data_IF_793719587726
#
_entry.id   IF_793719587726
#
_cell.length_a   1.000
_cell.length_b   1.000
_cell.length_c   1.000
_cell.angle_alpha   90.00
_cell.angle_beta   90.00
_cell.angle_gamma   90.00
#
_symmetry.space_group_name_H-M   'P 1'
#
loop_
_entity.id
_entity.type
_entity.pdbx_description
1 polymer ?
#
# COMPACT_ATOMS: atom_id res chain seq x y z
N UNK A 1 -8.78 9.56 16.15
CA UNK A 1 -7.20 9.06 16.35
C UNK A 1 -7.44 7.97 15.60
N UNK A 2 -6.99 8.72 13.49
CA UNK A 2 -6.45 7.74 12.81
C UNK A 2 -6.06 6.71 12.89
N UNK A 3 -6.31 5.69 12.62
CA UNK A 3 -6.28 3.55 12.25
C UNK A 3 -4.42 3.47 11.37
N UNK A 4 -4.54 4.82 11.04
CA UNK A 4 -2.75 4.90 9.84
C UNK A 4 -1.63 4.94 10.77
N UNK A 5 -0.88 3.73 10.98
CA UNK A 5 0.37 4.29 11.65
C UNK A 5 1.32 3.98 10.17
N UNK A 6 1.22 5.46 9.84
CA UNK A 6 2.71 5.67 8.98
C UNK A 6 3.83 5.53 9.14
N UNK A 7 4.78 4.35 9.31
CA UNK A 7 6.07 4.11 10.15
C UNK A 7 7.16 5.32 9.69
N UNK A 8 8.03 5.59 10.11
CA UNK A 8 9.20 5.69 10.54
C UNK A 8 9.91 4.06 10.79
N UNK A 9 8.95 2.76 11.65
CA UNK A 9 8.82 1.97 11.53
C UNK A 9 9.80 0.91 10.67
N UNK A 10 9.35 0.72 9.59
CA UNK A 10 10.71 0.32 8.65
C UNK A 10 11.72 0.55 8.65
N UNK A 11 12.45 1.49 9.76
CA UNK A 11 13.70 2.01 9.91
C UNK A 11 14.63 1.21 11.24
N UNK A 12 13.21 1.51 12.35
CA UNK A 12 13.47 1.20 13.69
C UNK A 12 12.82 0.03 14.25
N UNK A 13 12.32 -1.34 13.26
CA UNK A 13 12.03 -2.46 13.71
C UNK A 13 12.75 -3.57 12.83
N UNK A 14 13.43 -4.09 13.10
CA UNK A 14 14.27 -5.32 12.58
C UNK A 14 12.93 -5.95 11.85
N UNK A 15 12.04 -6.75 12.20
CA UNK A 15 11.03 -7.40 11.52
C UNK A 15 10.41 -6.26 10.20
N UNK A 16 10.02 -5.29 10.39
CA UNK A 16 9.38 -4.47 9.14
C UNK A 16 10.88 -4.23 8.10
N UNK A 17 12.03 -4.06 8.66
CA UNK A 17 13.33 -4.22 8.02
C UNK A 17 13.58 -5.25 6.64
N UNK A 18 13.03 -6.46 7.82
CA UNK A 18 13.21 -7.60 6.78
C UNK A 18 12.34 -7.83 5.64
N UNK A 19 11.06 -7.34 5.91
CA UNK A 19 10.06 -7.82 5.45
C UNK A 19 9.79 -6.53 4.50
N UNK A 20 10.27 -5.23 4.39
CA UNK A 20 10.61 -4.56 3.31
C UNK A 20 11.59 -4.49 2.21
N UNK A 21 12.67 -5.74 2.38
CA UNK A 21 13.57 -6.25 1.67
C UNK A 21 13.46 -7.81 1.32
N UNK A 22 12.22 -8.12 1.64
CA UNK A 22 11.63 -9.60 1.32
C UNK A 22 11.80 -10.11 0.08
N UNK A 23 12.03 -11.36 -0.29
CA UNK A 23 12.88 -11.53 -1.88
C UNK A 23 11.39 -11.56 -2.28
N UNK A 24 10.38 -12.13 -1.53
CA UNK A 24 9.21 -12.86 -1.98
C UNK A 24 8.49 -11.32 -2.76
N UNK A 25 8.68 -10.62 -1.75
CA UNK A 25 7.93 -8.97 -1.85
C UNK A 25 8.74 -8.14 -3.18
N UNK A 26 10.36 -8.44 -3.10
CA UNK A 26 11.18 -7.22 -3.70
C UNK A 26 11.33 -7.73 -5.45
N UNK A 27 11.53 -9.10 -5.14
CA UNK A 27 11.90 -9.28 -6.68
C UNK A 27 11.02 -9.35 -7.83
N UNK A 28 9.48 -9.71 -7.37
CA UNK A 28 8.19 -9.70 -8.43
C UNK A 28 8.48 -8.20 -8.73
N UNK A 29 8.25 -7.01 -8.62
CA UNK A 29 8.30 -6.14 -8.52
C UNK A 29 9.68 -5.54 -9.52
N UNK A 30 10.36 -5.63 -8.96
CA UNK A 30 11.62 -5.70 -9.87
C UNK A 30 10.88 -5.99 -11.27
N UNK A 31 10.92 -7.15 -11.17
CA UNK A 31 10.40 -8.30 -12.83
C UNK A 31 9.72 -7.58 -13.88
N UNK A 32 8.19 -6.84 -12.82
CA UNK A 32 7.30 -6.04 -14.03
C UNK A 32 7.84 -4.53 -13.79
N UNK A 33 8.59 -4.37 -13.22
CA UNK A 33 9.40 -3.04 -13.51
C UNK A 33 10.71 -2.81 -13.92
N UNK A 34 10.96 -3.86 -14.15
CA UNK A 34 12.02 -4.07 -15.14
C UNK A 34 13.55 -3.07 -14.82
N UNK A 35 13.44 -3.25 -13.43
CA UNK A 35 14.86 -2.87 -12.73
C UNK A 35 14.51 -2.27 -11.32
N UNK A 36 15.65 -1.70 -10.81
CA UNK A 36 15.91 -1.82 -9.09
C UNK A 36 14.53 -0.71 -9.03
N UNK A 37 14.45 -1.24 -7.69
CA UNK A 37 13.46 -0.66 -7.15
C UNK A 37 13.91 0.26 -5.45
N UNK A 38 13.31 1.48 -5.03
CA UNK A 38 13.58 1.52 -3.88
C UNK A 38 12.12 2.17 -3.07
N UNK A 39 11.94 2.18 -1.29
CA UNK A 39 10.49 1.82 -0.94
C UNK A 39 10.19 3.61 -0.97
N UNK A 40 9.16 3.68 -1.48
CA UNK A 40 8.30 4.79 -1.87
C UNK A 40 7.44 5.35 -0.67
N UNK A 41 6.82 3.99 -0.10
CA UNK A 41 5.73 4.00 1.18
C UNK A 41 5.81 3.01 1.65
N UNK A 42 5.71 2.46 3.22
CA UNK A 42 5.64 1.85 4.19
C UNK A 42 4.53 2.40 5.21
N UNK A 43 3.62 1.52 5.35
CA UNK A 43 2.38 2.11 6.21
C UNK A 43 1.70 0.41 6.48
N UNK A 44 1.70 0.63 8.16
CA UNK A 44 0.71 -0.54 8.42
C UNK A 44 -0.31 0.57 9.13
N UNK A 45 -1.71 -0.54 8.21
CA UNK A 45 -3.43 0.04 8.12
C UNK A 45 -4.23 -0.69 9.29
N UNK A 46 -4.19 -0.70 10.46
CA UNK A 46 -4.81 -1.60 11.18
C UNK A 46 -6.47 -0.72 11.51
N UNK A 47 -7.48 -1.72 11.22
CA UNK A 47 -8.41 -1.23 10.98
C UNK A 47 -9.26 -2.07 12.46
N UNK A 48 -9.68 -1.43 13.74
CA UNK A 48 -10.07 -2.03 14.69
C UNK A 48 -11.90 -2.39 14.62
N UNK A 49 -12.00 -3.61 15.29
CA UNK A 49 -13.09 -4.29 15.53
C UNK A 49 -14.33 -3.05 15.74
N UNK A 50 -15.36 -2.84 14.98
CA UNK A 50 -16.65 -1.73 14.91
C UNK A 50 -16.01 -0.33 14.45
N UNK A 51 -14.58 -0.43 13.94
CA UNK A 51 -14.18 1.19 13.96
C UNK A 51 -13.14 0.84 12.84
N UNK A 52 -12.87 1.83 11.93
CA UNK A 52 -11.72 2.36 10.92
C UNK A 52 -12.71 2.98 10.44
N UNK A 53 -11.34 3.70 9.29
CA UNK A 53 -11.60 4.92 8.44
C UNK A 53 -11.74 4.53 7.11
N UNK A 54 -12.63 5.04 6.53
CA UNK A 54 -12.98 4.99 5.08
C UNK A 54 -11.59 5.41 4.04
N UNK A 55 -11.55 4.86 3.42
CA UNK A 55 -10.23 5.01 2.01
C UNK A 55 -11.19 5.29 0.81
N UNK A 56 -11.54 6.45 0.42
CA UNK A 56 -12.21 6.52 -0.58
C UNK A 56 -11.62 6.39 -1.68
N UNK A 57 -12.44 6.03 -3.14
CA UNK A 57 -11.70 5.43 -4.42
C UNK A 57 -10.88 6.25 -5.18
N UNK A 58 -9.54 5.77 -4.82
CA UNK A 58 -8.58 6.92 -5.40
C UNK A 58 -7.37 5.89 -6.33
N UNK A 59 -6.38 6.74 -6.93
CA UNK A 59 -4.91 5.80 -7.16
C UNK A 59 -3.94 6.52 -6.73
N UNK A 60 -3.34 5.84 -6.28
CA UNK A 60 -1.58 6.10 -5.46
C UNK A 60 -0.96 6.84 -6.54
N UNK A 61 -0.78 6.44 -7.23
CA UNK A 61 -0.28 7.34 -8.57
C UNK A 61 -0.68 8.85 -8.43
N UNK A 62 -1.87 8.96 -8.75
CA UNK A 62 -2.64 10.09 -8.98
C UNK A 62 -2.56 11.10 -7.43
N UNK A 63 -1.96 11.17 -6.52
CA UNK A 63 -1.50 11.38 -5.69
C UNK A 63 -0.20 11.80 -5.71
N UNK A 64 0.92 10.50 -5.86
CA UNK A 64 1.87 10.94 -6.15
C UNK A 64 2.91 11.86 -7.51
N UNK A 65 1.87 11.91 -8.36
CA UNK A 65 2.11 12.32 -9.69
C UNK A 65 1.84 14.25 -8.83
N UNK A 66 0.86 14.43 -8.54
CA UNK A 66 0.34 15.96 -8.09
C UNK A 66 1.09 16.22 -6.98
N UNK A 67 0.77 15.56 -6.12
CA UNK A 67 1.92 16.40 -4.95
C UNK A 67 3.28 16.41 -4.58
N UNK A 68 4.05 14.59 -4.67
CA UNK A 68 5.48 14.75 -5.25
C UNK A 68 6.58 14.57 -6.75
N UNK A 69 5.33 14.95 -7.93
CA UNK A 69 6.10 15.03 -9.15
C UNK A 69 6.66 14.04 -9.02
N UNK A 70 5.97 12.47 -8.57
CA UNK A 70 6.53 11.49 -9.72
C UNK A 70 6.10 11.50 -11.23
N UNK A 71 7.53 11.00 -11.81
CA UNK A 71 7.23 11.43 -12.94
C UNK A 71 6.07 9.88 -13.96
N UNK A 72 6.19 8.90 -13.27
CA UNK A 72 5.68 8.11 -14.11
C UNK A 72 5.31 6.50 -13.29
N UNK A 73 3.97 6.13 -13.93
CA UNK A 73 3.53 5.59 -12.61
C UNK A 73 4.20 4.08 -12.50
N UNK A 74 5.33 4.19 -13.23
CA UNK A 74 6.32 2.98 -12.91
C UNK A 74 6.76 2.60 -11.07
N UNK A 75 5.72 2.41 -10.38
CA UNK A 75 5.42 2.01 -9.25
C UNK A 75 3.98 0.78 -8.67
N UNK A 76 4.43 -0.24 -7.47
CA UNK A 76 3.82 -0.67 -7.64
C UNK A 76 3.17 -1.02 -5.92
N UNK A 77 2.27 -1.35 -5.74
CA UNK A 77 1.71 -1.54 -4.31
C UNK A 77 1.25 -2.96 -4.04
N UNK A 78 2.30 -3.57 -2.74
CA UNK A 78 2.07 -4.37 -1.92
C UNK A 78 1.31 -4.65 -0.49
N UNK A 79 0.17 -5.73 -0.69
CA UNK A 79 -0.15 -5.37 0.85
C UNK A 79 -0.22 -6.87 1.15
N UNK A 80 -0.07 -6.91 2.40
CA UNK A 80 0.39 -7.88 3.34
C UNK A 80 -0.43 -8.34 4.17
N UNK A 81 -1.35 -9.37 4.38
CA UNK A 81 -2.36 -9.18 5.48
C UNK A 81 -1.60 -10.11 6.83
N UNK A 82 -1.56 -9.04 7.62
CA UNK A 82 -0.83 -9.37 8.84
C UNK A 82 -2.30 -10.65 9.78
N UNK A 83 -3.62 -9.90 9.51
CA UNK A 83 -4.95 -10.88 10.11
C UNK A 83 -5.53 -11.21 8.97
N UNK A 84 -6.34 -12.24 9.35
CA UNK A 84 -7.30 -12.49 7.96
C UNK A 84 -8.18 -11.76 7.70
N UNK A 85 -7.98 -11.58 6.22
CA UNK A 85 -8.70 -10.27 5.14
C UNK A 85 -10.33 -11.04 5.20
N UNK A 86 -11.49 -10.64 5.24
CA UNK A 86 -12.49 -11.11 4.91
C UNK A 86 -13.56 -10.00 4.34
N UNK A 87 -14.97 -10.23 3.76
CA UNK A 87 -15.51 -9.27 2.94
C UNK A 87 -16.24 -8.22 4.31
N UNK A 88 -16.01 -8.74 5.97
CA UNK A 88 -16.78 -7.69 6.67
C UNK A 88 -16.18 -6.70 7.29
N UNK A 89 -14.63 -6.94 7.51
CA UNK A 89 -13.56 -5.94 8.11
C UNK A 89 -12.92 -5.41 7.32
N UNK A 90 -13.54 -4.59 6.34
CA UNK A 90 -12.91 -3.68 5.52
C UNK A 90 -11.96 -3.37 4.77
N UNK A 91 -12.17 -4.93 3.99
CA UNK A 91 -11.02 -5.33 2.77
C UNK A 91 -10.93 -4.33 1.89
N UNK A 92 -10.07 -4.77 1.04
CA UNK A 92 -9.49 -3.41 -0.57
C UNK A 92 -10.59 -4.07 -1.06
N UNK A 93 -10.66 -2.83 -1.95
CA UNK A 93 -12.30 -3.07 -3.49
C UNK A 93 -11.66 -2.30 -4.65
N UNK A 94 -11.44 -3.37 -5.40
CA UNK A 94 -10.66 -2.80 -6.77
C UNK A 94 -11.33 -2.73 -7.81
N UNK A 95 -11.26 -1.75 -8.78
CA UNK A 95 -12.20 -2.13 -10.25
C UNK A 95 -10.87 -2.51 -10.97
N UNK A 96 -11.36 -3.70 -11.84
CA UNK A 96 -10.04 -4.23 -12.62
C UNK A 96 -9.64 -3.85 -13.73
N UNK A 97 -8.59 -4.04 -14.22
CA UNK A 97 -8.23 -2.84 -15.35
C UNK A 97 -8.44 -1.71 -15.59
N UNK A 98 -9.12 -1.05 -14.45
CA UNK A 98 -8.91 0.92 -14.34
C UNK A 98 -7.51 1.33 -14.31
N UNK A 99 -6.44 0.58 -14.30
CA UNK A 99 -5.07 1.10 -14.57
C UNK A 99 -4.40 1.21 -15.89
N UNK A 100 -5.90 1.17 -17.14
CA UNK A 100 -5.19 1.05 -18.33
C UNK A 100 -6.19 2.21 -18.98
N UNK A 101 -6.25 3.26 -18.24
CA UNK A 101 -7.36 4.53 -18.21
C UNK A 101 -6.24 5.59 -18.14
N UNK A 102 -4.80 5.08 -17.68
CA UNK A 102 -3.97 6.30 -16.64
C UNK A 102 -4.28 7.01 -15.57
N UNK A 103 -3.92 7.82 -15.66
CA UNK A 103 -4.44 9.07 -14.23
C UNK A 103 -5.65 9.31 -14.56
N UNK A 104 -6.66 9.19 -13.87
CA UNK A 104 -7.67 9.78 -13.65
C UNK A 104 -8.50 11.35 -13.19
N UNK A 105 -8.89 11.86 -13.85
CA UNK A 105 -9.04 13.14 -12.48
C UNK A 105 -9.80 12.82 -11.50
N UNK A 106 -9.47 14.14 -10.71
CA UNK A 106 -9.84 13.66 -9.30
C UNK A 106 -9.94 14.95 -8.49
N UNK A 107 -10.46 14.85 -7.47
CA UNK A 107 -10.69 16.20 -6.50
C UNK A 107 -10.25 16.03 -5.24
N UNK A 108 -9.30 16.84 -4.74
CA UNK A 108 -8.91 16.82 -3.09
C UNK A 108 -9.47 16.84 -1.84
N UNK A 109 -9.59 15.79 -1.69
CA UNK A 109 -10.41 15.48 -0.60
C UNK A 109 -9.55 15.77 0.76
N UNK A 110 -9.93 16.53 1.56
CA UNK A 110 -9.39 16.97 2.61
C UNK A 110 -10.01 16.67 3.83
N UNK A 111 -11.48 16.27 4.21
CA UNK A 111 -12.30 15.80 4.98
C UNK A 111 -13.17 14.48 5.05
N UNK A 112 -12.80 13.85 4.31
CA UNK A 112 -13.71 12.04 4.42
C UNK A 112 -12.77 11.15 4.08
N UNK A 113 -11.33 11.41 4.61
CA UNK A 113 -10.23 10.43 4.46
C UNK A 113 -9.09 10.40 5.55
N UNK A 114 -8.81 9.19 6.13
CA UNK A 114 -7.49 9.67 7.38
C UNK A 114 -6.42 10.60 7.09
N UNK A 115 -6.51 11.13 5.70
CA UNK A 115 -5.67 12.45 5.32
C UNK A 115 -5.81 12.62 4.40
N UNK A 116 -5.45 14.21 3.56
CA UNK A 116 -5.39 14.51 2.59
C UNK A 116 -5.13 13.22 1.49
N UNK A 117 -6.16 13.38 0.42
CA UNK A 117 -6.25 12.38 -0.75
C UNK A 117 -6.43 12.91 -1.80
N UNK A 118 -6.45 12.46 -2.94
CA UNK A 118 -6.95 12.85 -4.14
C UNK A 118 -7.82 11.63 -4.68
N UNK A 119 -9.25 11.62 -4.83
CA UNK A 119 -10.17 10.89 -4.51
C UNK A 119 -11.08 11.18 -6.17
N UNK A 120 -11.17 10.00 -6.63
CA UNK A 120 -12.67 10.11 -7.78
C UNK A 120 -13.69 10.32 -7.75
N UNK A 121 -14.14 11.37 -8.73
CA UNK A 121 -15.64 11.79 -8.44
C UNK A 121 -16.62 10.37 -8.78
N UNK A 122 -17.81 9.70 -8.01
CA UNK A 122 -18.89 9.30 -7.89
C UNK A 122 -18.81 8.77 -9.34
N UNK A 123 -19.79 9.40 -10.16
CA UNK A 123 -19.77 8.81 -10.94
C UNK A 123 -18.74 8.68 -12.23
N UNK A 124 -17.61 8.82 -11.84
CA UNK A 124 -16.33 7.59 -12.43
C UNK A 124 -16.11 6.73 -12.43
N UNK A 125 -15.98 6.83 -10.88
CA UNK A 125 -16.52 5.17 -10.37
C UNK A 125 -17.14 4.38 -10.80
N UNK A 126 -18.29 4.75 -11.28
CA UNK A 126 -19.32 3.98 -11.26
C UNK A 126 -19.07 3.62 -12.71
N UNK A 127 -18.99 4.52 -13.85
CA UNK A 127 -18.40 4.36 -14.86
C UNK A 127 -17.68 3.21 -15.59
N UNK A 128 -16.02 3.31 -14.45
CA UNK A 128 -15.61 2.34 -14.66
C UNK A 128 -15.46 0.90 -13.84
N UNK A 129 -16.47 0.86 -13.18
CA UNK A 129 -17.06 -0.13 -12.20
C UNK A 129 -18.27 -0.55 -13.43
N UNK A 130 -18.70 -0.53 -13.99
CA UNK A 130 -19.69 -0.90 -15.24
C UNK A 130 -18.75 -1.86 -16.28
N UNK A 131 -17.65 -1.06 -16.54
CA UNK A 131 -16.62 -1.33 -17.41
C UNK A 131 -15.92 -2.65 -16.79
N UNK A 132 -15.66 -2.94 -15.87
CA UNK A 132 -14.18 -3.35 -15.19
C UNK A 132 -15.13 -4.97 -14.13
N UNK A 133 -16.04 -4.38 -13.32
CA UNK A 133 -16.72 -4.94 -12.31
C UNK A 133 -15.76 -4.48 -11.24
N UNK A 134 -16.45 -4.79 -9.70
CA UNK A 134 -15.56 -4.67 -8.70
C UNK A 134 -15.56 -5.54 -7.15
N UNK A 135 -14.48 -6.14 -7.51
CA UNK A 135 -14.10 -7.21 -6.21
C UNK A 135 -13.19 -6.60 -5.19
N UNK A 136 -13.17 -7.66 -4.14
CA UNK A 136 -12.88 -7.26 -2.80
C UNK A 136 -11.77 -8.90 -2.83
N UNK A 137 -10.62 -8.55 -2.90
CA UNK A 137 -9.67 -9.77 -2.55
C UNK A 137 -9.91 -10.24 -0.71
N UNK A 138 -10.06 -11.28 -0.62
CA UNK A 138 -10.04 -12.25 0.78
C UNK A 138 -8.89 -12.66 0.80
N UNK A 139 -8.60 -13.34 2.31
CA UNK A 139 -7.43 -14.54 2.58
C UNK A 139 -7.19 -14.46 3.46
N UNK A 140 -6.69 -15.50 4.35
CA UNK A 140 -5.64 -15.40 5.89
C UNK A 140 -4.77 -14.35 5.89
N UNK A 141 -4.23 -14.57 7.02
CA UNK A 141 -2.81 -13.99 7.39
C UNK A 141 -1.82 -14.72 6.88
N UNK A 142 -0.81 -13.67 5.96
CA UNK A 142 -0.05 -14.32 5.43
C UNK A 142 -0.37 -14.20 3.48
N UNK A 143 -1.63 -13.72 3.67
CA UNK A 143 -1.55 -13.51 1.92
C UNK A 143 -1.05 -12.35 1.59
N UNK A 144 -0.88 -12.34 0.34
CA UNK A 144 -0.16 -10.59 -0.38
C UNK A 144 -0.87 -10.55 -1.63
N UNK A 145 -1.72 -9.20 -1.68
CA UNK A 145 -1.77 -8.85 -2.96
C UNK A 145 -0.80 -8.01 -3.54
N UNK A 146 -0.21 -8.51 -5.08
CA UNK A 146 0.30 -6.88 -5.68
C UNK A 146 -0.50 -6.82 -6.72
N UNK A 147 -0.47 -4.82 -7.11
CA UNK A 147 -1.12 -4.47 -7.72
C UNK A 147 -0.60 -3.09 -8.41
N UNK A 148 -0.82 -2.27 -9.62
CA UNK A 148 -0.39 -0.97 -9.84
C UNK A 148 -0.78 0.01 -9.26
N UNK A 149 0.33 1.14 -8.74
CA UNK A 149 -0.28 2.47 -7.99
C UNK A 149 -1.25 2.90 -9.46
N UNK A 150 -1.79 2.79 -10.55
CA UNK A 150 -3.12 3.30 -11.17
C UNK A 150 -4.12 2.36 -10.90
N UNK A 151 -3.96 1.34 -10.35
CA UNK A 151 -5.04 0.97 -10.18
C UNK A 151 -6.02 1.20 -9.09
N UNK A 152 -7.30 1.55 -9.71
CA UNK A 152 -8.30 2.43 -8.67
C UNK A 152 -8.97 1.07 -7.55
N UNK A 153 -8.63 2.09 -6.71
CA UNK A 153 -9.02 1.11 -4.98
C UNK A 153 -9.86 1.91 -3.95
N UNK A 154 -10.37 1.26 -3.16
CA UNK A 154 -11.01 1.73 -1.61
C UNK A 154 -11.02 1.04 -0.57
N UNK A 155 -11.32 1.40 0.10
CA UNK A 155 -11.71 0.58 1.04
C UNK A 155 -12.72 0.74 2.53
N UNK A 156 -14.11 0.40 2.49
CA UNK A 156 -14.68 0.92 3.94
C UNK A 156 -14.21 0.49 4.89
N UNK A 157 -14.96 1.29 5.84
CA UNK A 157 -15.29 1.02 7.83
C UNK A 157 -15.18 -0.56 7.78
N UNK A 158 -14.41 -1.12 9.20
CA UNK A 158 -14.63 -2.20 9.51
C UNK A 158 -16.03 -1.99 10.59
N UNK A 159 -16.58 -2.85 10.47
CA UNK A 159 -18.36 -2.81 10.79
C UNK A 159 -18.40 -4.27 11.20
N UNK A 160 -17.61 -5.38 11.61
CA UNK A 160 -17.31 -6.66 11.68
C UNK A 160 -16.66 -6.37 13.34
N UNK A 161 -17.04 -7.54 14.12
CA UNK A 161 -16.43 -7.70 15.45
C UNK A 161 -15.02 -8.12 15.42
N UNK A 162 -14.38 -8.27 14.43
CA UNK A 162 -12.52 -8.49 14.15
C UNK A 162 -12.18 -7.77 13.99
N UNK A 163 -10.84 -7.18 14.03
CA UNK A 163 -10.15 -6.20 13.47
C UNK A 163 -9.41 -6.77 12.75
N UNK A 164 -8.47 -6.05 11.87
CA UNK A 164 -7.68 -6.18 10.42
C UNK A 164 -6.96 -5.42 10.50
N UNK A 165 -5.30 -6.08 10.22
CA UNK A 165 -4.12 -5.24 10.03
C UNK A 165 -3.45 -5.41 8.65
N UNK A 166 -3.23 -4.93 7.84
CA UNK A 166 -2.21 -4.99 6.85
C UNK A 166 -1.19 -3.51 7.00
N UNK A 167 -0.30 -4.38 6.04
CA UNK A 167 0.61 -3.68 5.87
C UNK A 167 1.19 -3.56 4.51
N UNK A 168 1.53 -2.44 4.35
CA UNK A 168 1.27 -1.73 2.96
C UNK A 168 3.17 -1.00 2.12
N UNK A 169 3.11 -1.39 0.91
CA UNK A 169 4.64 -1.45 0.84
C UNK A 169 4.70 -0.55 -0.86
N UNK A 170 5.20 0.48 -1.05
CA UNK A 170 4.82 1.14 -2.44
C UNK A 170 6.66 0.82 -2.92
N UNK A 171 6.74 0.44 -3.76
CA UNK A 171 7.46 0.19 -4.40
C UNK A 171 7.86 1.14 -5.86
N UNK A 172 9.01 2.00 -6.11
CA UNK A 172 9.05 2.46 -7.43
C UNK A 172 10.10 2.18 -7.53
N UNK A 173 10.84 2.24 -9.12
CA UNK A 173 11.34 2.28 -10.11
C UNK A 173 12.53 3.53 -9.56
N UNK A 174 13.91 3.45 -9.31
CA UNK A 174 14.71 4.16 -8.47
C UNK A 174 14.76 5.13 -9.65
N UNK A 175 14.87 5.52 -11.38
CA UNK A 175 15.03 6.35 -11.82
C UNK A 175 13.41 7.38 -11.87
N UNK A 176 12.62 6.48 -11.57
CA UNK A 176 11.06 7.47 -11.17
C UNK A 176 10.91 8.10 -10.05
N UNK A 177 11.90 8.52 -9.08
CA UNK A 177 11.47 8.77 -7.42
C UNK A 177 11.20 10.13 -7.93
N UNK A 178 10.58 10.36 -6.86
CA UNK A 178 9.60 12.04 -6.64
C UNK A 178 10.56 13.23 -6.63
N UNK A 179 10.13 14.27 -7.37
CA UNK A 179 10.92 15.28 -7.47
C UNK A 179 10.67 16.74 -6.83
N UNK A 180 9.29 16.52 -6.01
CA UNK A 180 8.93 17.46 -5.01
C UNK A 180 8.91 16.69 -3.59
N UNK A 181 9.10 17.62 -2.45
CA UNK A 181 9.17 17.21 -1.18
C UNK A 181 8.20 18.19 0.09
N UNK A 182 7.16 18.25 -0.66
CA UNK A 182 6.01 18.97 0.15
C UNK A 182 5.09 17.98 1.18
N UNK A 183 4.90 17.01 0.60
CA UNK A 183 4.92 15.74 2.04
C UNK A 183 5.68 15.47 3.16
N UNK A 184 5.60 15.40 4.16
CA UNK A 184 6.78 14.78 5.04
C UNK A 184 7.32 13.36 4.89
N UNK A 185 8.58 12.97 5.07
CA UNK A 185 9.32 12.27 4.40
C UNK A 185 8.68 10.73 5.29
N UNK A 186 8.51 11.00 6.77
CA UNK A 186 7.62 9.54 6.62
C UNK A 186 6.46 9.33 5.67
N UNK A 187 5.34 9.85 5.14
CA UNK A 187 4.56 9.67 4.04
C UNK A 187 5.35 9.55 2.89
N UNK A 188 6.30 10.49 2.28
CA UNK A 188 6.88 10.44 1.15
C UNK A 188 8.44 10.02 1.57
N UNK A 189 9.18 8.89 1.43
CA UNK A 189 10.04 8.52 1.65
C UNK A 189 11.37 9.14 0.46
N UNK A 190 12.65 9.31 1.24
CA UNK A 190 13.57 10.14 0.76
C UNK A 190 15.18 9.27 -0.04
N UNK A 191 14.69 8.15 0.45
CA UNK A 191 15.67 7.15 0.04
C UNK A 191 15.70 6.48 -1.06
N UNK A 192 16.19 6.55 -1.88
CA UNK A 192 15.87 6.38 -3.40
C UNK A 192 17.02 5.23 -3.72
N UNK A 193 17.81 5.06 -2.83
CA UNK A 193 18.64 3.63 -2.92
C UNK A 193 18.17 2.63 -2.99
N UNK A 194 18.20 1.70 -3.97
CA UNK A 194 17.79 0.24 -4.49
C UNK A 194 17.71 -0.75 -3.42
N UNK A 195 16.94 -0.64 -3.11
CA UNK A 195 16.20 -1.95 -2.13
C UNK A 195 17.07 -3.54 -2.31
N UNK A 196 18.23 -4.21 -1.82
CA UNK A 196 18.95 -5.17 -2.03
C UNK A 196 18.24 -6.02 -1.17
N UNK A 197 17.31 -7.36 -2.26
CA UNK A 197 16.80 -8.22 -1.34
C UNK A 197 17.48 -9.11 -0.15
N UNK A 198 16.96 -9.64 0.87
CA UNK A 198 17.27 -10.38 1.71
C UNK A 198 17.01 -11.87 1.58
N UNK A 199 17.65 -12.58 2.02
CA UNK A 199 17.31 -14.35 1.92
C UNK A 199 16.14 -14.11 2.17
N UNK A 200 15.34 -15.32 2.27
CA UNK A 200 14.06 -15.81 2.30
C UNK A 200 13.80 -16.52 3.03
N UNK A 201 14.70 -16.35 4.24
CA UNK A 201 14.28 -17.37 5.09
C UNK A 201 14.72 -16.17 6.57
N UNK A 202 15.00 -14.76 6.09
CA UNK A 202 15.21 -13.45 6.55
C UNK A 202 14.51 -13.69 8.22
N UNK A 203 13.08 -13.70 7.47
CA UNK A 203 11.53 -13.32 8.52
C UNK A 203 11.90 -14.51 9.79
N UNK A 204 12.06 -15.39 9.28
CA UNK A 204 12.12 -17.42 10.00
C UNK A 204 13.49 -17.25 10.98
N UNK A 205 14.00 -16.44 10.86
CA UNK A 205 15.51 -16.36 11.30
C UNK A 205 15.37 -15.74 12.50
N UNK A 206 14.84 -13.98 12.19
CA UNK A 206 14.32 -13.29 13.30
C UNK A 206 12.90 -14.03 14.48
N UNK A 207 12.61 -14.70 13.67
CA UNK A 207 11.45 -14.97 14.49
C UNK A 207 12.20 -16.48 15.74
N UNK A 208 12.79 -17.22 15.06
CA UNK A 208 13.59 -17.98 15.73
C UNK A 208 15.21 -17.27 17.16
N UNK A 209 15.42 -16.20 16.65
CA UNK A 209 16.63 -15.65 17.51
C UNK A 209 15.83 -14.80 18.57
N UNK A 210 14.36 -13.95 18.32
CA UNK A 210 13.17 -13.86 19.35
C UNK A 210 13.29 -14.71 20.36
N UNK A 211 12.77 -15.86 20.00
CA UNK A 211 12.20 -16.73 20.72
C UNK A 211 13.26 -17.86 21.64
N UNK A 212 14.80 -17.65 21.16
CA UNK A 212 15.51 -18.03 21.88
C UNK A 212 16.17 -16.71 23.10
N UNK A 213 15.45 -15.39 22.82
CA UNK A 213 16.08 -14.64 23.84
C UNK A 213 15.30 -14.53 24.53
N UNK A 214 13.87 -14.92 24.94
CA UNK A 214 13.10 -14.49 25.93
C UNK A 214 13.23 -16.23 26.68
N UNK A 215 13.50 -17.21 26.29
CA UNK A 215 14.36 -18.21 27.40
C UNK A 215 14.70 -17.84 28.22
#
# INVERSE_FOLDING_TARGET
>A
VGSELCIRDSTYNEGFKRLGAHPRLVNPVKQILEGDVYMHQFKVNAKAAFDGDVWQWHQDFGTWHRDDQMPEPRAMNISVFVDDVTAANGPLLFIPKSHKFGVVEAGHDLETTSYPLWTLDRKKVKELAENGGCVAPTGPAGSMLLFSSLLVHASPPNISPFGRTIVYLSLCHVENHIRAFKRDEWIAHRNFEPIIPMDDNCLTELAIKNQTAAE
#
